data_IF_783397332067
#
_entry.id   IF_783397332067
#
_cell.length_a   1.000
_cell.length_b   1.000
_cell.length_c   1.000
_cell.angle_alpha   90.00
_cell.angle_beta   90.00
_cell.angle_gamma   90.00
#
_symmetry.space_group_name_H-M   'P 1'
#
loop_
_entity.id
_entity.type
_entity.pdbx_description
1 polymer ?
#
# COMPACT_ATOMS: atom_id res chain seq x y z
N UNK A 1 -4.80 -13.22 9.00
CA UNK A 1 -3.41 -12.81 8.46
C UNK A 1 -2.81 -11.68 8.74
N UNK A 2 -1.46 -12.22 9.29
CA UNK A 2 -1.14 -11.38 10.07
C UNK A 2 -0.91 -9.83 8.80
N UNK A 3 -0.58 -8.54 9.25
CA UNK A 3 0.28 -7.72 8.40
C UNK A 3 1.37 -7.87 7.74
N UNK A 4 2.46 -8.58 8.39
CA UNK A 4 3.62 -8.58 7.65
C UNK A 4 3.86 -9.84 6.84
N UNK A 5 2.46 -10.71 6.84
CA UNK A 5 2.32 -11.95 6.17
C UNK A 5 1.82 -11.40 4.71
N UNK A 6 0.46 -10.67 5.02
CA UNK A 6 0.14 -9.63 3.96
C UNK A 6 0.98 -8.61 3.00
N UNK A 7 2.13 -8.26 3.74
CA UNK A 7 3.20 -7.42 2.87
C UNK A 7 4.30 -8.24 1.69
N UNK A 8 4.55 -9.62 2.66
CA UNK A 8 5.25 -10.20 2.35
C UNK A 8 4.59 -11.27 0.65
N UNK A 9 3.42 -11.07 0.32
CA UNK A 9 2.30 -11.42 -0.61
C UNK A 9 2.97 -11.05 -1.80
N UNK A 10 2.61 -11.80 -2.93
CA UNK A 10 3.02 -11.60 -4.58
C UNK A 10 2.12 -10.60 -4.77
N UNK A 11 2.09 -10.07 -5.50
CA UNK A 11 0.88 -8.73 -6.26
C UNK A 11 -0.71 -9.17 -5.98
N UNK A 12 -0.70 -10.82 -7.08
CA UNK A 12 -1.75 -11.60 -7.47
C UNK A 12 -2.36 -11.87 -5.93
N UNK A 13 -1.05 -12.50 -5.65
CA UNK A 13 -2.12 -12.90 -3.77
C UNK A 13 -2.69 -12.20 -2.91
N UNK A 14 -1.98 -10.55 -3.18
CA UNK A 14 -2.13 -9.68 -2.24
C UNK A 14 -3.88 -8.94 -2.64
N UNK A 15 -4.15 -8.96 -4.08
CA UNK A 15 -5.04 -8.78 -4.82
C UNK A 15 -5.96 -9.41 -4.39
N UNK A 16 -6.31 -10.80 -4.04
CA UNK A 16 -7.37 -11.85 -3.69
C UNK A 16 -7.98 -11.49 -2.33
N UNK A 17 -7.06 -11.23 -1.82
CA UNK A 17 -7.55 -10.11 -0.57
C UNK A 17 -8.05 -8.63 -0.53
N UNK A 18 -8.29 -8.05 -1.21
CA UNK A 18 -8.60 -6.98 -1.47
C UNK A 18 -10.00 -7.17 -2.50
N UNK A 19 -10.48 -6.06 -2.07
CA UNK A 19 -12.07 -5.70 -3.36
C UNK A 19 -11.67 -4.86 -4.22
N UNK A 20 -11.44 -4.50 -5.32
CA UNK A 20 -11.25 -3.97 -6.44
C UNK A 20 -12.40 -3.38 -7.32
N UNK A 21 -12.70 -1.84 -7.53
CA UNK A 21 -13.14 -1.18 -8.20
C UNK A 21 -12.61 -0.64 -9.20
N UNK A 22 -12.97 -0.94 -10.15
CA UNK A 22 -13.08 0.69 -11.15
C UNK A 22 -13.94 1.60 -11.69
N UNK A 23 -13.61 2.74 -11.89
CA UNK A 23 -14.13 3.84 -12.26
C UNK A 23 -13.39 5.01 -12.74
N UNK A 24 -14.08 5.66 -13.67
CA UNK A 24 -13.78 6.87 -14.56
C UNK A 24 -13.78 7.74 -13.21
N UNK A 25 -11.94 8.43 -13.20
CA UNK A 25 -11.61 9.07 -12.74
C UNK A 25 -12.19 10.96 -13.18
N UNK A 26 -12.85 11.76 -12.06
CA UNK A 26 -13.58 12.67 -12.55
C UNK A 26 -12.39 13.86 -12.00
N UNK A 27 -12.36 15.25 -12.91
CA UNK A 27 -11.68 16.03 -12.30
C UNK A 27 -11.22 17.13 -13.63
N UNK A 28 -10.63 17.82 -13.28
CA UNK A 28 -9.97 19.07 -14.50
C UNK A 28 -9.00 18.64 -15.46
N UNK A 29 -9.55 17.15 -16.09
CA UNK A 29 -8.94 16.50 -17.22
C UNK A 29 -8.19 16.85 -18.63
N UNK A 30 -9.36 17.65 -18.71
CA UNK A 30 -9.67 18.43 -20.42
C UNK A 30 -10.03 17.19 -20.95
N UNK A 31 -9.85 17.42 -22.30
CA UNK A 31 -10.11 16.77 -23.81
C UNK A 31 -9.61 15.60 -23.75
N UNK A 32 -8.25 15.54 -23.20
CA UNK A 32 -7.44 14.02 -23.34
C UNK A 32 -7.52 13.05 -22.05
N UNK A 33 -8.94 13.93 -21.70
CA UNK A 33 -8.86 12.88 -20.26
C UNK A 33 -9.71 11.16 -20.77
N UNK A 34 -9.19 9.95 -20.28
CA UNK A 34 -9.44 8.90 -21.34
C UNK A 34 -10.74 8.72 -20.80
N UNK A 35 -11.78 8.38 -21.41
CA UNK A 35 -12.92 8.17 -21.26
C UNK A 35 -13.60 6.48 -20.63
N UNK A 36 -12.59 6.26 -21.13
CA UNK A 36 -12.99 4.62 -20.34
C UNK A 36 -12.57 4.23 -18.71
N UNK A 37 -13.00 3.45 -18.20
CA UNK A 37 -12.90 3.32 -16.42
C UNK A 37 -11.24 2.28 -16.42
N UNK A 38 -10.40 3.47 -16.40
CA UNK A 38 -8.72 2.95 -16.11
C UNK A 38 -8.38 3.06 -14.85
N UNK A 39 -9.53 4.33 -14.07
CA UNK A 39 -8.79 4.01 -12.41
C UNK A 39 -9.36 3.17 -11.74
N UNK A 40 -8.55 2.86 -10.46
CA UNK A 40 -8.55 1.37 -9.69
C UNK A 40 -8.67 1.80 -8.63
N UNK A 41 -9.31 1.60 -7.90
CA UNK A 41 -9.11 1.43 -6.22
C UNK A 41 -9.22 0.13 -5.32
N UNK A 42 -8.32 -0.16 -5.03
CA UNK A 42 -8.44 -1.08 -3.69
C UNK A 42 -8.72 -0.96 -2.40
N UNK A 43 -9.30 -1.86 -2.13
CA UNK A 43 -9.42 -1.89 -0.27
C UNK A 43 -9.59 -3.24 0.50
N UNK A 44 -8.64 -3.55 1.14
CA UNK A 44 -8.08 -4.49 1.87
C UNK A 44 -9.59 -4.70 3.05
N UNK A 45 -9.93 -6.48 2.16
CA UNK A 45 -10.94 -6.83 3.23
C UNK A 45 -10.97 -6.57 4.54
N UNK A 46 -12.46 -6.24 4.84
CA UNK A 46 -12.15 -6.13 6.29
C UNK A 46 -11.52 -4.95 7.46
N UNK A 47 -11.26 -3.89 6.33
CA UNK A 47 -10.42 -2.99 6.76
C UNK A 47 -11.10 -1.97 5.73
N UNK A 48 -10.66 -0.68 6.78
CA UNK A 48 -10.56 0.83 5.64
C UNK A 48 -9.24 1.13 4.93
N UNK A 49 -8.18 0.66 4.98
CA UNK A 49 -7.23 0.24 3.89
C UNK A 49 -7.24 0.36 2.58
N UNK A 50 -7.26 1.38 1.88
CA UNK A 50 -7.62 1.95 0.85
C UNK A 50 -6.39 2.57 -0.15
N UNK A 51 -6.29 2.61 -1.53
CA UNK A 51 -4.93 3.03 -2.19
C UNK A 51 -6.05 2.96 -3.68
N UNK A 52 -5.73 4.37 -4.43
CA UNK A 52 -6.49 4.43 -5.49
C UNK A 52 -5.16 5.00 -6.69
N UNK A 53 -5.11 4.36 -8.04
CA UNK A 53 -4.21 4.99 -9.06
C UNK A 53 -5.11 5.59 -10.23
N UNK A 54 -5.04 6.19 -11.00
CA UNK A 54 -5.88 7.07 -11.81
C UNK A 54 -4.88 7.79 -13.05
N UNK A 55 -3.57 7.72 -13.61
CA UNK A 55 -2.92 8.36 -13.57
C UNK A 55 -2.38 7.79 -15.31
N UNK A 56 -2.75 6.29 -15.45
CA UNK A 56 -2.41 5.76 -16.54
C UNK A 56 -3.68 5.39 -17.18
N UNK A 57 -3.40 5.53 -18.39
CA UNK A 57 -4.56 4.96 -19.29
C UNK A 57 -5.08 3.71 -19.64
N UNK A 58 -4.07 2.82 -19.02
CA UNK A 58 -4.28 1.31 -18.89
C UNK A 58 -4.70 1.00 -17.41
N UNK A 59 -5.64 0.31 -17.04
CA UNK A 59 -6.91 -0.15 -15.85
C UNK A 59 -5.43 -1.21 -15.66
N UNK A 60 -4.98 -1.77 -16.21
CA UNK A 60 -4.11 -2.76 -15.77
C UNK A 60 -2.86 -2.23 -14.92
N UNK A 61 -2.08 -1.05 -15.90
CA UNK A 61 -1.11 -0.28 -15.16
C UNK A 61 -1.04 0.36 -13.85
N UNK A 62 -2.71 1.05 -13.52
CA UNK A 62 -3.29 1.85 -12.53
C UNK A 62 -3.42 0.46 -11.62
N UNK A 63 -4.22 -0.49 -11.68
CA UNK A 63 -3.94 -1.73 -10.71
C UNK A 63 -2.43 -1.96 -10.34
N UNK A 64 -1.56 -1.81 -11.21
CA UNK A 64 -0.36 -2.63 -10.16
C UNK A 64 0.54 -1.15 -9.28
N UNK A 65 0.09 0.03 -9.99
CA UNK A 65 0.38 1.32 -9.00
C UNK A 65 -0.24 1.29 -7.66
N UNK A 66 -1.40 1.00 -8.25
CA UNK A 66 -3.03 0.56 -6.64
C UNK A 66 -2.31 -0.08 -5.66
N UNK A 67 -1.54 -1.21 -5.85
CA UNK A 67 -0.72 -2.42 -5.37
C UNK A 67 0.34 -1.51 -4.51
N UNK A 68 1.27 -1.09 -5.18
CA UNK A 68 2.19 -0.71 -4.32
C UNK A 68 1.68 0.42 -3.68
N UNK A 69 0.95 1.63 -3.42
CA UNK A 69 0.26 2.32 -2.53
C UNK A 69 -0.36 1.31 -1.98
N UNK A 70 -0.38 0.47 -1.80
CA UNK A 70 -1.86 -0.36 -1.11
C UNK A 70 -1.00 -0.86 -0.36
N UNK A 71 0.36 -1.52 -0.19
CA UNK A 71 1.36 -1.73 0.37
C UNK A 71 1.80 -0.92 1.35
N UNK A 72 2.02 -0.03 0.70
CA UNK A 72 2.45 1.39 1.86
C UNK A 72 1.24 1.83 2.84
N UNK A 73 0.42 1.81 2.36
CA UNK A 73 -1.04 2.10 3.03
C UNK A 73 -0.98 0.44 4.32
N UNK A 74 -1.09 -0.18 4.15
CA UNK A 74 -1.03 -1.22 5.09
C UNK A 74 0.45 -1.05 5.55
N UNK A 75 1.52 -0.96 5.43
CA UNK A 75 2.50 -0.13 6.73
C UNK A 75 2.32 0.61 6.91
N UNK A 76 1.56 1.52 7.04
CA UNK A 76 1.46 2.63 7.80
C UNK A 76 0.06 2.93 8.58
N UNK A 77 -0.71 1.61 8.08
CA UNK A 77 -2.27 2.39 8.90
C UNK A 77 -2.20 0.91 9.67
N UNK A 78 -1.75 -0.12 9.54
CA UNK A 78 -1.89 -1.29 9.96
C UNK A 78 -0.67 -1.57 11.02
N UNK A 79 -1.25 -1.51 12.45
CA UNK A 79 0.13 -1.26 13.39
C UNK A 79 0.33 -2.93 13.98
N UNK A 80 1.48 -2.96 14.71
CA UNK A 80 1.77 -4.08 15.92
C UNK A 80 2.69 -3.82 16.62
N UNK A 81 2.49 -4.37 17.52
CA UNK A 81 4.25 -4.54 18.49
C UNK A 81 5.23 -4.45 17.63
N UNK A 82 5.91 -3.59 18.07
CA UNK A 82 7.39 -3.50 17.77
C UNK A 82 8.24 -5.34 17.77
N UNK A 83 8.73 -5.89 16.64
CA UNK A 83 9.58 -7.17 16.62
C UNK A 83 10.62 -6.48 17.63
N UNK A 84 11.31 -7.73 18.09
CA UNK A 84 12.81 -7.43 19.02
C UNK A 84 13.81 -6.79 18.44
N UNK A 85 13.74 -7.80 17.10
CA UNK A 85 14.86 -6.86 15.75
C UNK A 85 14.54 -7.41 14.28
N UNK A 86 15.01 -6.49 13.77
CA UNK A 86 14.58 -6.27 12.49
C UNK A 86 15.26 -7.48 11.36
N UNK A 87 15.06 -8.17 10.85
CA UNK A 87 16.09 -9.18 9.98
C UNK A 87 15.80 -9.07 9.19
N UNK A 88 15.23 -8.10 8.64
CA UNK A 88 15.34 -8.10 7.15
C UNK A 88 16.45 -6.87 6.69
N UNK A 89 16.61 -6.42 5.34
CA UNK A 89 17.64 -5.70 5.16
C UNK A 89 17.60 -4.23 5.62
N UNK A 90 18.62 -3.56 6.25
CA UNK A 90 18.74 -2.05 6.85
C UNK A 90 18.89 -1.63 5.22
N UNK A 91 17.64 -0.27 5.16
CA UNK A 91 17.45 0.39 4.69
C UNK A 91 17.02 0.06 3.09
N UNK A 92 16.00 -0.60 2.74
CA UNK A 92 16.09 -1.27 1.67
C UNK A 92 15.28 -0.25 0.81
N UNK A 93 15.65 -0.77 -0.48
CA UNK A 93 15.09 0.51 -1.71
C UNK A 93 14.13 0.38 -1.77
N UNK A 94 13.31 1.44 -2.32
CA UNK A 94 12.33 1.96 -2.24
C UNK A 94 11.15 0.58 -3.46
N UNK A 95 12.12 -0.01 -4.23
CA UNK A 95 11.74 -1.08 -5.27
C UNK A 95 11.37 -2.39 -4.73
N UNK A 96 12.38 -2.88 -3.35
CA UNK A 96 12.33 -3.59 -2.89
C UNK A 96 11.30 -4.40 -2.10
N UNK A 97 10.73 -5.38 -2.44
CA UNK A 97 9.42 -5.57 -1.96
C UNK A 97 9.71 -5.76 -0.05
N UNK A 98 10.78 -6.03 0.50
CA UNK A 98 10.74 -5.72 1.57
C UNK A 98 10.84 -4.00 2.61
N UNK A 99 10.50 -3.54 1.23
CA UNK A 99 10.19 -1.93 1.46
C UNK A 99 9.49 -1.74 2.95
N UNK A 100 8.40 -2.07 2.16
CA UNK A 100 7.05 -1.56 2.88
C UNK A 100 7.14 -2.62 4.01
N UNK A 101 7.61 -3.89 4.64
CA UNK A 101 8.34 -4.31 5.83
C UNK A 101 8.59 -3.16 6.83
N UNK A 102 9.90 -3.04 6.23
CA UNK A 102 10.69 -2.21 6.88
C UNK A 102 9.86 -0.76 7.72
N UNK A 103 9.50 0.14 6.71
CA UNK A 103 8.72 0.61 6.65
C UNK A 103 7.61 0.53 8.03
N UNK A 104 7.34 -0.49 7.99
CA UNK A 104 5.91 -0.93 9.18
C UNK A 104 6.61 -1.20 10.56
N UNK A 105 7.59 -1.67 10.10
CA UNK A 105 8.16 -1.70 11.66
C UNK A 105 9.00 -0.77 12.01
N UNK A 106 9.08 0.15 11.59
CA UNK A 106 9.65 1.54 12.10
C UNK A 106 8.80 2.40 12.38
N UNK A 107 7.60 2.31 12.07
CA UNK A 107 6.32 3.00 12.98
C UNK A 107 5.70 2.62 13.91
N UNK A 108 5.89 1.09 13.42
CA UNK A 108 5.92 0.35 15.02
C UNK A 108 6.70 0.93 16.30
N UNK A 109 7.99 1.01 15.95
CA UNK A 109 8.67 1.45 17.38
C UNK A 109 8.12 2.65 17.35
N UNK A 110 8.27 3.66 16.30
CA UNK A 110 7.69 5.05 16.34
C UNK A 110 6.65 5.11 17.35
N UNK A 111 5.31 4.37 17.43
CA UNK A 111 4.27 4.33 17.89
C UNK A 111 4.18 3.84 19.12
N UNK A 112 5.02 3.05 19.56
CA UNK A 112 5.47 2.30 20.90
C UNK A 112 5.76 3.14 21.74
N UNK A 113 6.54 4.02 21.15
CA UNK A 113 7.44 5.37 22.05
C UNK A 113 6.62 6.54 22.13
N UNK A 114 5.27 6.41 21.81
CA UNK A 114 4.77 7.79 21.44
C UNK A 114 4.67 8.74 20.41
N UNK A 115 6.15 8.57 19.69
CA UNK A 115 6.96 9.53 18.96
C UNK A 115 7.79 10.73 19.66
N UNK A 116 8.17 9.74 20.88
CA UNK A 116 9.11 10.36 21.72
C UNK A 116 10.46 10.38 21.22
N UNK A 117 11.23 11.49 20.60
CA UNK A 117 12.21 11.51 19.71
C UNK A 117 13.55 11.69 20.32
N UNK A 118 13.13 11.78 21.84
CA UNK A 118 14.55 12.32 23.01
C UNK A 118 14.14 11.76 24.23
N UNK A 119 15.36 12.00 24.96
CA UNK A 119 15.54 11.47 26.09
C UNK A 119 16.70 11.30 27.43
#
# INVERSE_FOLDING_TARGET
MDRDELLALEDDELLRHCRCDTFRASGPGGQHRNTSDSAVRLTLEDTEVTAIASEERSQHRNRARAVKRLRLQIALNLRRDPAPSWDGPWKPGARDRQYAVFVAHVFDALAATEYRVSD
#
